data_IF_857253286572
#
_entry.id   IF_857253286572
#
_cell.length_a   1.000
_cell.length_b   1.000
_cell.length_c   1.000
_cell.angle_alpha   90.00
_cell.angle_beta   90.00
_cell.angle_gamma   90.00
#
_symmetry.space_group_name_H-M   'P 1'
#
loop_
_entity.id
_entity.type
_entity.pdbx_description
1 polymer ?
#
# COMPACT_ATOMS: atom_id res chain seq x y z
N UNK A 1 -3.93 7.80 10.34
CA UNK A 1 -4.51 6.73 8.60
C UNK A 1 -3.31 7.25 7.31
N UNK A 2 -3.03 6.75 6.45
CA UNK A 2 -1.81 6.97 5.55
C UNK A 2 -2.18 5.63 4.62
N UNK A 3 -2.00 6.31 3.27
CA UNK A 3 -2.66 5.19 2.57
C UNK A 3 -1.04 4.28 2.17
N UNK A 4 -1.54 3.27 2.30
CA UNK A 4 -0.37 2.02 2.42
C UNK A 4 -0.11 1.59 1.24
N UNK A 5 1.18 1.07 0.79
CA UNK A 5 1.35 0.00 -0.51
C UNK A 5 2.77 -0.75 -0.15
N UNK A 6 2.85 -0.95 -1.71
CA UNK A 6 4.35 -2.30 -1.57
C UNK A 6 4.65 -0.89 -3.07
N UNK A 7 6.15 -1.45 -2.30
CA UNK A 7 7.39 -1.04 -4.09
C UNK A 7 8.17 -2.78 -3.79
N UNK A 8 7.69 -2.90 -5.19
CA UNK A 8 8.60 -4.32 -5.19
C UNK A 8 9.21 -4.16 -6.76
N UNK A 9 10.51 -5.34 -6.71
CA UNK A 9 11.33 -5.28 -7.51
C UNK A 9 11.14 -6.90 -7.91
N UNK A 10 11.06 -7.28 -9.24
CA UNK A 10 10.87 -8.52 -9.60
C UNK A 10 12.80 -8.72 -10.44
N UNK A 11 13.31 -9.72 -9.85
CA UNK A 11 14.41 -9.86 -10.95
C UNK A 11 15.02 -11.29 -10.63
N UNK A 12 15.46 -12.02 -11.70
CA UNK A 12 15.44 -13.30 -11.98
C UNK A 12 14.54 -14.42 -11.28
N UNK A 13 12.91 -14.16 -11.56
CA UNK A 13 12.04 -15.05 -11.48
C UNK A 13 11.45 -15.11 -10.33
N UNK A 14 12.03 -13.59 -9.09
CA UNK A 14 11.63 -13.70 -7.83
C UNK A 14 11.33 -12.27 -7.59
N UNK A 15 10.73 -11.77 -5.95
CA UNK A 15 10.33 -10.62 -5.34
C UNK A 15 12.04 -10.61 -5.03
N UNK A 16 12.70 -9.94 -5.48
CA UNK A 16 14.06 -9.38 -4.41
C UNK A 16 13.93 -7.55 -3.48
N UNK A 17 13.58 -7.46 -3.47
CA UNK A 17 12.26 -5.97 -3.09
C UNK A 17 11.11 -6.18 -2.82
N UNK A 18 10.21 -6.17 -1.54
CA UNK A 18 8.80 -5.98 -1.49
C UNK A 18 8.61 -5.39 -0.25
N UNK A 19 8.97 -3.76 -0.08
CA UNK A 19 8.60 -3.23 0.92
C UNK A 19 7.64 -3.05 0.99
N UNK A 20 6.88 -3.07 2.54
CA UNK A 20 5.40 -2.32 3.03
C UNK A 20 5.89 -0.85 3.26
N UNK A 21 5.12 0.39 2.63
CA UNK A 21 5.52 1.55 2.60
C UNK A 21 3.96 1.77 3.35
N UNK A 22 3.81 3.05 4.47
CA UNK A 22 2.47 3.10 5.46
C UNK A 22 2.19 4.63 5.19
N UNK A 23 2.51 5.12 4.04
CA UNK A 23 2.90 6.91 3.83
C UNK A 23 3.01 6.88 2.41
N UNK A 24 2.02 8.02 1.97
CA UNK A 24 1.98 8.62 0.38
C UNK A 24 1.57 7.16 -0.52
N UNK A 25 0.85 6.17 -0.40
CA UNK A 25 1.01 5.14 -1.29
C UNK A 25 0.50 5.34 -2.52
N UNK A 26 -0.12 6.75 -2.96
CA UNK A 26 -1.02 7.05 -3.81
C UNK A 26 0.10 7.49 -5.17
N UNK A 27 -0.13 7.52 -6.65
CA UNK A 27 0.05 7.92 -7.68
C UNK A 27 1.18 9.02 -7.83
N UNK A 28 0.58 10.20 -6.64
CA UNK A 28 1.10 11.15 -7.07
C UNK A 28 2.50 10.66 -5.79
N UNK A 29 2.39 10.36 -5.29
CA UNK A 29 3.27 9.80 -3.73
C UNK A 29 4.49 8.79 -4.41
N UNK A 30 4.01 7.82 -3.83
CA UNK A 30 5.42 6.93 -4.29
C UNK A 30 5.64 6.32 -5.33
N UNK A 31 4.19 6.34 -6.26
CA UNK A 31 4.15 6.19 -7.68
C UNK A 31 5.27 7.39 -8.65
N UNK A 32 5.03 8.72 -8.54
CA UNK A 32 5.75 9.08 -9.18
C UNK A 32 7.60 9.45 -8.56
N UNK A 33 7.64 9.00 -7.13
CA UNK A 33 9.16 8.90 -6.63
C UNK A 33 9.59 7.75 -6.98
N UNK A 34 8.99 6.45 -7.77
CA UNK A 34 9.68 4.91 -8.31
C UNK A 34 9.74 5.30 -9.56
N UNK A 35 8.81 5.99 -10.44
CA UNK A 35 9.13 6.85 -11.94
C UNK A 35 10.35 7.76 -11.88
N UNK A 36 10.62 8.63 -10.68
CA UNK A 36 11.68 9.46 -10.99
C UNK A 36 12.90 8.55 -10.76
N UNK A 37 12.85 8.14 -10.02
CA UNK A 37 14.03 6.99 -9.57
C UNK A 37 14.29 5.83 -10.84
N UNK A 38 13.61 5.68 -11.70
CA UNK A 38 13.69 4.83 -13.14
C UNK A 38 13.84 6.02 -13.86
N UNK A 39 13.81 7.25 -14.20
CA UNK A 39 13.80 7.92 -15.17
C UNK A 39 15.07 8.32 -15.37
N UNK A 40 16.05 8.10 -14.58
CA UNK A 40 17.51 8.54 -14.28
C UNK A 40 18.01 7.00 -14.59
N UNK A 41 18.70 6.69 -15.82
CA UNK A 41 18.96 5.42 -16.55
C UNK A 41 20.07 4.66 -15.44
N UNK A 42 21.12 5.65 -14.57
CA UNK A 42 21.81 5.19 -13.74
C UNK A 42 21.52 4.41 -12.62
N UNK A 43 20.81 4.80 -12.13
CA UNK A 43 19.80 4.28 -10.92
C UNK A 43 19.30 2.61 -11.01
N UNK A 44 18.60 2.10 -11.90
CA UNK A 44 18.08 1.02 -11.95
C UNK A 44 19.81 -0.54 -12.14
N UNK A 45 20.84 0.23 -13.01
CA UNK A 45 21.80 -0.44 -12.66
C UNK A 45 22.76 -0.32 -11.30
N UNK A 46 22.59 0.82 -10.90
CA UNK A 46 23.33 0.50 -9.53
C UNK A 46 22.15 -0.14 -8.83
N UNK A 47 21.01 0.18 -8.46
CA UNK A 47 20.11 -0.99 -7.78
C UNK A 47 20.52 -2.32 -7.91
N UNK A 48 20.08 -2.55 -9.47
CA UNK A 48 20.53 -4.42 -9.68
C UNK A 48 22.17 -4.79 -9.38
N UNK A 49 23.02 -4.01 -9.18
CA UNK A 49 24.69 -4.20 -8.48
C UNK A 49 24.78 -4.24 -7.30
N UNK A 50 23.77 -3.75 -6.62
CA UNK A 50 23.75 -4.31 -5.08
C UNK A 50 22.44 -4.60 -4.64
N UNK A 51 22.39 -6.09 -5.03
CA UNK A 51 21.11 -6.43 -4.95
C UNK A 51 21.73 -7.99 -4.24
N UNK A 52 22.86 -8.01 -4.17
CA UNK A 52 23.88 -9.77 -3.78
C UNK A 52 24.04 -8.71 -2.01
N UNK A 53 24.04 -7.34 -1.67
CA UNK A 53 24.19 -6.99 -0.21
C UNK A 53 22.73 -7.28 0.37
N UNK A 54 21.90 -7.36 -0.32
CA UNK A 54 20.43 -7.85 0.74
C UNK A 54 20.75 -9.05 1.16
N UNK A 55 19.76 -8.72 2.61
CA UNK A 55 19.54 -10.09 3.21
C UNK A 55 19.08 -10.12 4.65
N UNK A 56 17.70 -10.40 4.87
CA UNK A 56 16.76 -10.69 5.63
C UNK A 56 17.40 -11.34 7.09
N UNK A 57 17.05 -10.61 7.84
CA UNK A 57 17.52 -10.33 8.91
C UNK A 57 17.00 -11.60 9.89
N UNK A 58 17.91 -12.03 11.22
CA UNK A 58 17.56 -13.24 12.36
C UNK A 58 16.62 -12.47 12.96
N UNK A 59 16.02 -13.23 14.10
CA UNK A 59 15.00 -12.74 15.22
C UNK A 59 15.87 -12.03 16.33
N UNK A 60 17.76 -12.53 16.22
CA UNK A 60 18.43 -11.39 17.19
C UNK A 60 18.60 -9.92 16.45
N UNK A 61 18.93 -9.81 15.29
CA UNK A 61 18.80 -9.01 14.59
C UNK A 61 18.16 -7.87 14.24
N UNK A 62 16.61 -8.51 14.34
CA UNK A 62 15.22 -7.84 14.34
C UNK A 62 15.11 -7.20 15.83
N UNK A 63 15.55 -8.33 17.12
CA UNK A 63 15.16 -7.51 18.31
C UNK A 63 16.10 -6.32 18.56
N UNK A 64 17.28 -6.39 18.10
CA UNK A 64 18.74 -5.42 18.46
C UNK A 64 18.27 -4.02 17.43
N UNK A 65 17.38 -4.13 16.50
CA UNK A 65 17.56 -3.17 15.48
C UNK A 65 15.75 -2.40 16.51
N UNK A 66 14.83 -2.84 16.83
CA UNK A 66 14.08 -2.52 17.75
C UNK A 66 14.52 -2.20 18.77
N UNK A 67 15.32 -2.47 19.58
CA UNK A 67 15.55 -2.24 21.08
C UNK A 67 16.21 -1.03 20.82
N UNK A 68 17.60 -0.83 19.60
CA UNK A 68 17.76 0.51 19.46
C UNK A 68 16.94 1.91 18.98
N UNK A 69 15.64 1.07 18.30
CA UNK A 69 14.39 2.11 18.07
C UNK A 69 14.01 2.38 18.97
N UNK A 70 13.17 1.82 19.87
CA UNK A 70 12.90 2.25 20.92
C UNK A 70 13.64 2.83 22.32
N UNK A 71 15.52 2.94 22.20
CA UNK A 71 16.19 3.62 23.27
C UNK A 71 15.94 5.57 22.40
N UNK A 72 15.87 5.19 20.98
CA UNK A 72 15.88 6.33 20.09
C UNK A 72 14.30 7.05 20.53
N UNK A 73 13.35 6.64 20.44
CA UNK A 73 11.81 7.10 20.92
C UNK A 73 11.81 7.60 22.20
N UNK A 74 12.52 6.87 23.31
CA UNK A 74 12.31 7.03 24.97
C UNK A 74 13.51 8.05 24.83
N UNK A 75 14.27 8.51 24.59
CA UNK A 75 15.28 9.20 24.56
C UNK A 75 14.74 11.11 23.52
N UNK A 76 13.75 10.71 22.48
CA UNK A 76 13.79 12.08 22.14
C UNK A 76 12.01 12.41 23.01
N UNK A 77 11.64 11.11 23.50
CA UNK A 77 10.09 11.71 24.64
C UNK A 77 10.74 12.00 25.59
N UNK A 78 11.77 12.01 26.41
CA UNK A 78 12.66 12.87 27.51
C UNK A 78 12.99 13.84 26.96
N UNK A 79 13.35 14.18 25.86
CA UNK A 79 13.54 15.63 25.69
C UNK A 79 12.74 16.34 24.97
N UNK A 80 11.69 15.95 24.93
CA UNK A 80 10.23 16.31 24.70
C UNK A 80 9.05 17.12 26.12
N UNK A 81 9.75 15.97 26.77
CA UNK A 81 8.54 15.98 28.18
C UNK A 81 9.86 17.59 29.34
N UNK A 82 10.65 17.66 28.92
CA UNK A 82 11.69 18.81 29.31
C UNK A 82 11.16 20.06 28.69
N UNK A 83 9.96 20.71 28.86
CA UNK A 83 9.32 22.34 28.22
C UNK A 83 10.28 23.01 28.38
N UNK A 84 10.72 23.60 29.15
CA UNK A 84 11.30 24.67 29.20
C UNK A 84 12.62 24.40 28.18
N UNK A 85 13.20 23.46 28.40
CA UNK A 85 14.61 22.85 27.46
C UNK A 85 13.62 23.20 25.96
N UNK A 86 13.15 22.30 25.83
CA UNK A 86 12.33 22.22 24.28
C UNK A 86 12.17 23.23 23.94
N UNK A 87 11.17 24.09 24.36
CA UNK A 87 11.15 25.26 24.06
C UNK A 87 11.94 26.81 23.28
N UNK A 88 13.27 25.78 23.73
CA UNK A 88 14.89 26.94 23.28
C UNK A 88 15.23 26.29 22.28
N UNK A 89 14.53 24.97 21.92
CA UNK A 89 15.20 24.10 20.32
C UNK A 89 14.48 24.86 19.50
N UNK A 90 15.35 25.37 18.45
CA UNK A 90 14.79 26.57 16.72
C UNK A 90 14.15 24.72 16.35
N UNK A 91 13.41 25.17 14.95
CA UNK A 91 12.50 24.57 14.16
C UNK A 91 13.21 23.00 13.42
N UNK A 92 14.11 23.39 13.43
CA UNK A 92 15.11 21.93 12.95
C UNK A 92 15.29 21.11 14.08
N UNK A 93 16.14 21.70 15.10
CA UNK A 93 16.20 21.00 16.76
C UNK A 93 14.90 19.56 16.78
N UNK A 94 13.29 20.79 16.93
CA UNK A 94 12.07 20.36 17.29
C UNK A 94 11.71 18.92 16.33
N UNK A 95 11.92 19.47 14.72
CA UNK A 95 11.41 18.48 13.96
C UNK A 95 12.34 17.19 14.09
N UNK A 96 13.81 16.79 14.57
CA UNK A 96 14.91 16.01 15.16
C UNK A 96 14.17 15.38 15.98
N UNK A 97 13.66 15.99 17.24
CA UNK A 97 13.11 15.11 18.03
C UNK A 97 11.36 14.76 18.08
N UNK A 98 11.18 15.25 17.27
CA UNK A 98 9.77 14.58 16.41
C UNK A 98 10.12 13.39 15.80
N UNK A 99 11.00 13.43 14.53
CA UNK A 99 10.87 12.45 13.58
C UNK A 99 11.84 10.96 14.30
N UNK A 100 12.65 11.38 15.78
CA UNK A 100 13.34 10.25 16.42
C UNK A 100 12.12 9.80 17.66
N UNK A 101 10.90 10.37 17.61
CA UNK A 101 9.64 10.01 18.29
C UNK A 101 9.02 9.04 17.60
N UNK A 102 8.21 9.70 16.24
CA UNK A 102 7.96 9.64 15.55
C UNK A 102 8.02 7.76 14.67
N UNK A 103 9.20 8.18 14.03
CA UNK A 103 9.76 7.25 13.15
C UNK A 103 10.89 6.35 13.22
N UNK A 104 11.44 6.28 14.41
CA UNK A 104 12.70 5.69 15.07
C UNK A 104 13.65 4.98 14.74
N UNK A 105 12.98 3.23 13.84
CA UNK A 105 13.49 2.85 13.53
C UNK A 105 13.84 3.11 12.08
N UNK A 106 13.15 4.22 11.31
CA UNK A 106 13.83 5.12 10.29
C UNK A 106 15.04 5.65 10.26
N UNK A 107 15.56 6.42 11.69
CA UNK A 107 16.65 6.61 11.94
C UNK A 107 17.95 5.62 12.67
N UNK A 108 17.31 4.09 12.85
CA UNK A 108 17.83 2.94 13.43
C UNK A 108 18.96 2.33 11.89
N UNK A 109 17.55 2.06 11.47
CA UNK A 109 17.67 1.18 10.05
C UNK A 109 16.85 1.35 9.01
N UNK A 110 17.16 2.63 8.23
CA UNK A 110 15.90 2.75 7.66
C UNK A 110 15.27 1.81 6.57
N UNK A 111 16.22 0.72 6.12
CA UNK A 111 15.93 -0.18 5.11
C UNK A 111 14.73 -1.34 5.72
N UNK A 112 14.59 -1.39 6.96
CA UNK A 112 13.61 -1.89 7.66
C UNK A 112 12.37 -1.39 8.37
N UNK A 113 12.35 0.25 7.97
CA UNK A 113 11.29 0.91 8.43
C UNK A 113 9.95 1.25 7.46
N UNK A 114 8.87 0.90 7.88
CA UNK A 114 7.93 0.92 7.22
C UNK A 114 7.69 2.54 6.50
N UNK A 115 8.27 3.55 7.17
CA UNK A 115 8.01 5.36 6.47
C UNK A 115 9.07 5.25 5.45
N UNK A 116 9.81 4.14 4.89
CA UNK A 116 10.77 4.16 3.73
C UNK A 116 10.07 4.18 2.27
N UNK A 117 9.07 3.33 2.69
CA UNK A 117 8.19 2.84 1.18
C UNK A 117 9.26 3.29 -0.37
N UNK A 118 8.57 3.59 -1.33
CA UNK A 118 9.68 3.96 -2.37
C UNK A 118 11.18 4.60 -2.24
N UNK A 119 11.60 5.30 -1.04
CA UNK A 119 13.20 5.42 -0.68
C UNK A 119 13.31 4.27 -1.07
N UNK A 120 13.24 2.94 -0.25
CA UNK A 120 14.10 1.77 -0.39
C UNK A 120 14.95 1.53 -1.73
N UNK A 121 14.35 2.26 -3.13
CA UNK A 121 14.79 1.55 -4.21
C UNK A 121 16.38 2.64 -3.98
N UNK A 122 16.36 3.93 -3.72
CA UNK A 122 17.15 4.48 -3.64
C UNK A 122 18.40 3.99 -2.62
N UNK A 123 17.81 3.78 -1.52
CA UNK A 123 18.85 3.62 -0.47
C UNK A 123 19.33 1.98 -0.75
N UNK A 124 18.91 1.05 -1.46
CA UNK A 124 20.01 -0.11 -2.12
C UNK A 124 20.90 0.81 -3.13
N UNK A 125 19.85 1.62 -4.29
CA UNK A 125 20.83 1.79 -5.13
C UNK A 125 22.33 2.27 -4.89
N UNK A 126 22.29 3.41 -3.63
CA UNK A 126 23.48 4.19 -2.83
C UNK A 126 23.90 3.40 -1.93
N UNK A 127 23.50 2.32 -1.76
CA UNK A 127 24.81 1.30 -0.65
C UNK A 127 25.83 0.71 -0.74
N UNK A 128 26.51 0.94 0.65
CA UNK A 128 28.03 0.34 0.03
C UNK A 128 28.19 -0.41 1.45
N UNK A 129 27.38 -1.16 1.96
CA UNK A 129 27.51 -2.02 3.07
C UNK A 129 26.09 -2.91 2.62
N UNK A 130 26.17 -4.08 3.60
CA UNK A 130 25.06 -4.83 4.05
C UNK A 130 24.06 -4.37 4.03
N UNK A 131 22.59 -4.76 3.43
CA UNK A 131 21.03 -3.97 3.59
C UNK A 131 20.47 -4.62 4.02
N UNK A 132 19.71 -4.44 5.62
CA UNK A 132 18.57 -5.54 6.41
C UNK A 132 17.49 -5.46 5.13
N UNK A 133 16.54 -6.06 5.09
CA UNK A 133 15.54 -6.12 4.48
C UNK A 133 14.47 -6.95 5.18
N UNK A 134 12.81 -6.70 4.95
CA UNK A 134 12.05 -7.22 5.14
C UNK A 134 10.90 -7.52 4.11
N UNK A 135 10.91 -8.44 2.99
CA UNK A 135 10.10 -9.04 2.25
C UNK A 135 8.46 -9.17 2.80
N UNK A 136 7.70 -8.27 2.41
CA UNK A 136 5.95 -8.09 2.64
C UNK A 136 5.23 -8.82 0.94
N UNK A 137 5.39 -9.78 0.47
CA UNK A 137 5.20 -9.53 -0.96
C UNK A 137 3.18 -9.91 -0.59
N UNK A 138 3.02 -11.16 0.07
CA UNK A 138 2.04 -11.29 0.52
C UNK A 138 0.67 -10.40 1.15
N UNK A 139 1.57 -9.76 1.16
CA UNK A 139 0.41 -7.87 1.65
C UNK A 139 -0.40 -7.54 0.40
N UNK A 140 0.02 -7.66 -1.13
CA UNK A 140 -0.30 -8.16 -1.78
C UNK A 140 -1.77 -8.33 -1.87
N UNK A 141 -2.57 -9.67 -0.78
CA UNK A 141 -3.49 -10.20 -1.22
C UNK A 141 -4.23 -9.35 -0.43
N UNK A 142 -4.27 -8.80 0.38
CA UNK A 142 -5.16 -7.97 1.33
C UNK A 142 -5.44 -6.87 0.50
N UNK A 143 -6.24 -6.56 -0.54
CA UNK A 143 -6.83 -5.98 -1.30
C UNK A 143 -7.60 -4.46 -0.55
N UNK A 144 -7.75 -4.85 0.84
CA UNK A 144 -8.72 -3.77 1.69
C UNK A 144 -7.56 -2.67 2.17
N UNK A 145 -6.47 -3.31 2.49
CA UNK A 145 -5.56 -2.57 2.97
C UNK A 145 -4.39 -2.09 2.40
N UNK A 146 -4.04 -3.56 1.11
CA UNK A 146 -3.16 -2.92 -0.08
C UNK A 146 -3.31 -1.71 -0.80
N UNK A 147 -3.59 -0.60 -0.58
CA UNK A 147 -4.28 0.24 -1.54
C UNK A 147 -3.38 0.55 -2.67
N UNK A 148 -2.14 0.31 -2.89
CA UNK A 148 -1.68 0.70 -3.85
C UNK A 148 -0.17 -0.12 -3.84
N UNK A 149 -0.11 -0.60 -4.91
CA UNK A 149 1.52 -1.38 -5.13
C UNK A 149 1.58 -1.00 -6.51
N UNK A 150 3.59 -1.08 -6.55
CA UNK A 150 4.64 -0.64 -7.67
C UNK A 150 5.27 -1.90 -8.14
N UNK A 151 5.59 -2.44 -9.03
CA UNK A 151 6.31 -3.47 -9.80
C UNK A 151 7.35 -3.14 -10.60
N UNK A 152 8.94 -2.88 -9.65
CA UNK A 152 9.59 -2.67 -10.96
C UNK A 152 9.89 -4.08 -11.54
N UNK A 153 9.62 -4.43 -12.66
CA UNK A 153 9.92 -6.00 -13.56
C UNK A 153 10.92 -6.02 -14.11
N UNK A 154 12.05 -5.88 -13.90
CA UNK A 154 13.31 -6.10 -14.34
C UNK A 154 13.25 -7.68 -15.21
N UNK A 155 13.03 -8.52 -15.61
CA UNK A 155 12.78 -9.29 -16.11
C UNK A 155 12.53 -9.62 -17.21
N UNK A 156 10.74 -8.62 -17.24
CA UNK A 156 10.25 -8.21 -18.66
C UNK A 156 10.64 -6.64 -18.99
N UNK A 157 11.23 -5.95 -18.14
CA UNK A 157 11.60 -4.68 -18.81
C UNK A 157 10.47 -3.80 -18.52
N UNK A 158 9.40 -3.99 -17.37
CA UNK A 158 8.10 -2.99 -17.09
C UNK A 158 8.09 -2.59 -15.65
N UNK A 159 7.86 -1.43 -15.87
CA UNK A 159 6.88 -0.98 -14.37
C UNK A 159 5.42 -0.98 -14.34
N UNK A 160 4.59 -1.51 -13.35
CA UNK A 160 3.81 -2.00 -13.45
C UNK A 160 3.29 -1.31 -11.76
N UNK A 161 2.08 -0.41 -11.67
CA UNK A 161 1.07 0.06 -10.68
C UNK A 161 -0.41 -0.34 -10.74
N UNK A 162 -0.48 -0.77 -9.33
CA UNK A 162 -1.94 -1.27 -9.28
C UNK A 162 -2.86 -0.58 -7.95
N UNK A 163 -3.76 -0.78 -7.94
CA UNK A 163 -4.56 -0.22 -7.07
C UNK A 163 -5.87 -1.43 -6.36
N UNK A 164 -6.06 -1.60 -5.10
CA UNK A 164 -6.98 -2.26 -4.26
C UNK A 164 -8.39 -1.57 -4.33
N UNK A 165 -9.20 -2.60 -4.14
CA UNK A 165 -10.81 -2.38 -4.06
C UNK A 165 -10.95 -1.41 -5.40
N UNK A 166 -10.12 -1.61 -6.71
CA UNK A 166 -10.66 -1.02 -7.92
C UNK A 166 -10.85 -2.50 -9.42
N UNK A 167 -11.99 -2.21 -9.91
CA UNK A 167 -11.32 -2.56 -11.57
C UNK A 167 -10.10 -1.75 -12.24
N UNK A 168 -9.82 -2.55 -12.99
CA UNK A 168 -8.35 -2.34 -13.26
C UNK A 168 -8.78 -2.93 -14.94
N UNK A 169 -7.17 -3.17 -15.57
CA UNK A 169 -6.58 -3.25 -16.80
C UNK A 169 -7.17 -4.94 -17.13
N UNK A 170 -7.23 -5.44 -18.33
CA UNK A 170 -7.24 -6.99 -18.91
C UNK A 170 -5.71 -7.13 -19.10
N UNK A 171 -4.84 -7.80 -18.88
CA UNK A 171 -4.09 -8.22 -19.10
C UNK A 171 -2.94 -9.37 -18.29
N UNK A 172 -1.81 -9.57 -18.59
CA UNK A 172 -0.40 -10.47 -17.86
C UNK A 172 -0.55 -9.35 -17.00
N UNK A 173 -0.40 -9.62 -15.55
CA UNK A 173 0.26 -8.92 -15.18
C UNK A 173 1.39 -9.93 -14.00
N UNK A 174 2.24 -9.25 -12.90
CA UNK A 174 2.97 -9.86 -11.81
C UNK A 174 2.16 -10.57 -11.01
N UNK A 175 0.69 -10.55 -10.42
CA UNK A 175 -0.24 -11.12 -9.71
C UNK A 175 -0.66 -12.17 -10.48
N UNK A 176 -0.85 -12.73 -11.39
CA UNK A 176 -1.73 -13.73 -11.82
C UNK A 176 -1.96 -15.26 -11.29
N UNK A 177 -1.10 -15.48 -10.34
CA UNK A 177 -1.01 -16.56 -9.84
C UNK A 177 -1.95 -16.41 -8.65
N UNK A 178 -2.04 -15.19 -7.60
CA UNK A 178 -2.30 -14.69 -6.65
C UNK A 178 -4.02 -14.68 -6.47
N UNK A 179 -4.54 -15.13 -4.99
CA UNK A 179 -6.15 -15.52 -4.64
C UNK A 179 -6.83 -14.60 -5.25
N UNK A 180 -5.97 -13.47 -4.05
CA UNK A 180 -6.64 -11.90 -5.11
C UNK A 180 -5.35 -10.77 -4.83
N UNK A 181 -6.32 -9.87 -5.36
CA UNK A 181 -5.17 -8.99 -5.99
C UNK A 181 -5.27 -7.49 -6.56
N UNK A 182 -5.02 -6.99 -6.35
CA UNK A 182 -5.30 -5.26 -6.40
C UNK A 182 -5.47 -5.10 -7.98
N UNK A 183 -6.07 -4.55 -8.69
CA UNK A 183 -6.34 -4.34 -10.13
C UNK A 183 -4.93 -3.63 -10.50
N UNK A 184 -4.61 -4.29 -12.02
CA UNK A 184 -3.54 -3.30 -12.58
C UNK A 184 -4.25 -1.90 -13.23
N UNK A 185 -3.67 -1.04 -13.17
CA UNK A 185 -3.73 0.53 -13.46
C UNK A 185 -2.99 1.22 -14.62
N UNK A 186 -2.11 0.38 -14.59
CA UNK A 186 -1.23 0.63 -15.51
C UNK A 186 0.23 -0.13 -16.19
N UNK A 187 0.21 -0.31 -17.19
CA UNK A 187 2.02 -0.76 -17.69
C UNK A 187 2.71 0.20 -18.58
N UNK A 188 4.14 0.11 -18.10
CA UNK A 188 5.31 1.31 -18.76
C UNK A 188 6.17 0.19 -19.28
N UNK A 189 6.80 0.41 -20.29
CA UNK A 189 8.41 -0.32 -20.76
C UNK A 189 9.27 0.62 -20.23
N UNK A 190 10.67 -0.09 -19.10
CA UNK A 190 11.68 0.91 -18.52
C UNK A 190 12.63 1.25 -19.37
N UNK A 191 12.18 1.39 -20.75
CA UNK A 191 13.00 1.61 -21.78
C UNK A 191 12.32 2.69 -22.41
N UNK A 192 10.85 3.07 -22.18
CA UNK A 192 10.31 4.10 -22.72
C UNK A 192 9.05 4.76 -21.57
N UNK A 193 9.79 5.43 -20.33
CA UNK A 193 8.90 5.61 -19.38
C UNK A 193 8.23 6.66 -19.50
N UNK A 194 7.16 7.06 -19.03
CA UNK A 194 6.10 8.30 -19.53
C UNK A 194 6.74 9.52 -18.78
N UNK A 195 6.47 10.79 -18.73
CA UNK A 195 6.44 11.82 -18.42
C UNK A 195 5.39 11.73 -16.83
N UNK A 196 6.23 12.39 -16.03
CA UNK A 196 5.34 12.46 -15.10
C UNK A 196 3.76 12.66 -15.06
N UNK A 197 3.76 13.95 -15.92
CA UNK A 197 2.13 14.25 -16.14
C UNK A 197 1.36 13.05 -16.81
N UNK A 198 2.05 12.10 -17.52
CA UNK A 198 1.52 11.48 -18.41
C UNK A 198 1.44 10.25 -17.48
N UNK A 199 2.61 9.62 -16.98
CA UNK A 199 2.31 9.17 -15.60
C UNK A 199 0.65 8.87 -15.01
N UNK A 200 0.66 9.67 -14.54
CA UNK A 200 -0.52 10.33 -13.61
C UNK A 200 -2.00 10.40 -14.38
N UNK A 201 -1.97 10.95 -15.83
CA UNK A 201 -2.87 11.13 -16.49
C UNK A 201 -3.08 9.10 -17.33
N UNK A 202 -2.30 8.37 -17.25
CA UNK A 202 -2.72 7.14 -17.94
C UNK A 202 -3.49 6.40 -16.70
N UNK A 203 -3.10 6.58 -15.38
CA UNK A 203 -3.53 5.99 -14.39
C UNK A 203 -5.14 6.34 -13.95
N UNK A 204 -5.08 8.04 -14.22
CA UNK A 204 -6.42 8.52 -13.51
C UNK A 204 -7.12 8.15 -14.86
N UNK A 205 -6.94 7.99 -15.99
CA UNK A 205 -8.18 7.55 -17.57
C UNK A 205 -8.34 6.29 -16.68
N UNK A 206 -7.62 5.19 -16.18
CA UNK A 206 -8.60 3.74 -15.66
C UNK A 206 -8.94 4.15 -14.49
N UNK A 207 -8.75 4.89 -13.39
CA UNK A 207 -9.69 5.44 -12.70
C UNK A 207 -11.08 6.01 -12.84
N UNK A 208 -11.05 6.95 -13.56
CA UNK A 208 -12.01 7.54 -14.17
C UNK A 208 -13.43 6.05 -14.78
N UNK A 209 -12.72 5.25 -15.90
CA UNK A 209 -13.70 4.56 -15.71
C UNK A 209 -14.30 3.54 -15.39
N UNK A 210 -13.72 2.65 -14.32
CA UNK A 210 -13.89 2.39 -12.69
C UNK A 210 -15.16 2.91 -12.22
N UNK A 211 -14.93 3.82 -12.09
CA UNK A 211 -15.83 5.03 -11.04
C UNK A 211 -17.28 4.74 -12.33
N UNK A 212 -17.16 5.42 -13.47
CA UNK A 212 -18.11 5.18 -13.99
C UNK A 212 -18.89 3.75 -14.41
N UNK A 213 -18.76 2.41 -14.75
CA UNK A 213 -18.68 1.21 -14.82
C UNK A 213 -19.49 1.35 -13.44
N UNK A 214 -18.90 1.46 -12.11
CA UNK A 214 -19.09 1.46 -10.48
C UNK A 214 -21.28 1.83 -10.53
N UNK A 215 -20.67 3.19 -11.35
CA UNK A 215 -22.10 3.61 -11.02
C UNK A 215 -23.20 3.37 -12.27
N UNK A 216 -22.70 2.59 -13.16
CA UNK A 216 -23.71 2.12 -13.91
C UNK A 216 -24.44 0.91 -13.18
N UNK A 217 -23.66 0.23 -12.73
CA UNK A 217 -24.36 -1.01 -11.60
C UNK A 217 -25.13 -1.18 -10.72
N UNK A 218 -24.37 0.10 -9.94
CA UNK A 218 -25.43 1.15 -8.95
C UNK A 218 -27.04 1.22 -9.16
N UNK A 219 -26.80 2.20 -10.13
CA UNK A 219 -28.05 2.73 -10.71
C UNK A 219 -29.00 1.31 -11.40
N UNK A 220 -28.41 0.59 -12.05
CA UNK A 220 -29.11 -0.66 -12.23
C UNK A 220 -29.41 -1.22 -11.45
N UNK A 221 -29.16 -1.76 -10.07
CA UNK A 221 -29.14 -2.53 -8.83
C UNK A 221 -30.55 -1.92 -8.24
N UNK A 222 -30.40 -0.46 -8.24
CA UNK A 222 -31.29 0.24 -7.87
C UNK A 222 -32.56 0.23 -8.20
N UNK A 223 -33.13 -0.24 -9.66
CA UNK A 223 -33.77 0.09 -10.34
C UNK A 223 -34.65 -1.71 -10.36
N UNK A 224 -33.76 -2.69 -10.58
CA UNK A 224 -34.16 -3.88 -9.95
C UNK A 224 -34.98 -3.61 -9.19
N UNK A 225 -34.51 -3.18 -7.91
CA UNK A 225 -35.17 -3.58 -6.44
C UNK A 225 -36.18 -2.42 -6.14
N UNK A 226 -36.57 -1.21 -7.39
CA UNK A 226 -37.87 -0.58 -7.23
C UNK A 226 -39.04 -1.10 -7.96
N UNK A 227 -38.78 -2.66 -8.44
CA UNK A 227 -39.87 -3.18 -8.77
C UNK A 227 -40.49 -4.12 -7.81
N UNK A 228 -41.17 -4.30 -7.23
CA UNK A 228 -42.13 -5.44 -6.14
C UNK A 228 -42.54 -4.24 -4.92
N UNK A 229 -43.57 -3.34 -5.15
CA UNK A 229 -44.42 -2.81 -3.90
C UNK A 229 -45.62 -2.66 -4.56
N UNK A 230 -46.29 -2.67 -5.10
CA UNK A 230 -47.61 -2.54 -5.72
C UNK A 230 -48.74 -3.97 -5.37
N UNK A 231 -50.05 -3.58 -4.54
CA UNK A 231 -51.17 -3.73 -3.83
C UNK A 231 -51.77 -5.02 -4.09
N UNK A 232 -51.86 -5.86 -2.78
CA UNK A 232 -53.14 -6.58 -2.77
C UNK A 232 -53.16 -6.23 -1.50
N UNK A 233 -54.31 -4.72 -1.61
CA UNK A 233 -55.53 -4.41 -0.23
C UNK A 233 -56.51 -5.72 -0.49
N UNK A 234 -56.80 -6.41 0.60
CA UNK A 234 -58.05 -7.32 0.47
C UNK A 234 -58.49 -7.58 2.06
N UNK A 235 -60.28 -6.92 1.96
CA UNK A 235 -60.60 -6.14 2.84
C UNK A 235 -61.37 -7.37 3.60
N UNK A 236 -61.98 -6.97 5.16
CA UNK A 236 -62.31 -7.38 6.46
C UNK A 236 -63.63 -8.69 6.22
N UNK A 237 -63.37 -9.77 7.32
CA UNK A 237 -64.80 -9.51 8.37
C UNK A 237 -64.91 -10.85 8.70
N UNK A 238 -65.38 -11.37 10.06
CA UNK A 238 -65.85 -12.14 10.99
C UNK A 238 -65.65 -13.30 11.30
N UNK A 239 -65.48 -14.17 12.23
CA UNK A 239 -66.70 -14.17 13.58
C UNK A 239 -66.20 -15.05 14.57
N UNK A 240 -66.72 -14.93 15.99
CA UNK A 240 -66.60 -15.55 17.05
C UNK A 240 -66.88 -17.15 16.67
N UNK A 241 -66.17 -17.94 17.46
CA UNK A 241 -66.60 -18.70 18.48
C UNK A 241 -65.46 -19.43 19.60
N UNK A 242 -65.92 -19.63 20.56
CA UNK A 242 -65.75 -20.49 21.93
C UNK A 242 -65.65 -22.17 21.11
N UNK A 243 -64.74 -22.91 22.11
CA UNK A 243 -64.83 -24.06 22.64
C UNK A 243 -63.60 -24.85 23.00
N UNK A 244 -63.47 -25.36 24.58
CA UNK A 244 -63.47 -26.54 24.65
C UNK A 244 -62.37 -28.01 24.92
N UNK A 245 -61.40 -27.54 25.47
CA UNK A 245 -60.78 -28.83 26.32
C UNK A 245 -59.86 -29.92 26.06
N UNK A 246 -59.01 -30.24 26.41
CA UNK A 246 -58.26 -31.67 27.18
C UNK A 246 -57.26 -31.60 26.47
N UNK A 247 -55.77 -32.07 26.59
CA UNK A 247 -55.33 -33.20 27.60
C UNK A 247 -54.41 -34.35 27.26
N UNK A 248 -52.87 -34.20 27.87
CA UNK A 248 -52.10 -35.09 27.97
C UNK A 248 -51.76 -36.22 26.89
N UNK A 249 -50.20 -36.52 26.57
CA UNK A 249 -49.24 -36.56 27.95
C UNK A 249 -47.75 -35.88 27.28
#
# INVERSE_FOLDING_TARGET
MGTRSLTLVYHNGKYVIAQYGQWDGYPEGNGVKILTFLLDPTNLPKLLANLDNLYVPDEAELEEYNRQAEQVSSAAHEARYDREAYAQLNFDEQRIVQDRMSNPLKIVCPSLSRDTGAGILQLVAETKARVPIQLEPDFIEDTLFCEWAYVVNVDEGELEAYAGNHVGMEGRHSFADRKSRPALMGLWRLDDLPSEKQFLADIKEVLEFDQEEGDIVEEHSDEENGIKREGIEGDQSGSEDEDEEAIVV
#
